data_IF_517690400911
#
_entry.id   IF_517690400911
#
_cell.length_a   1.000
_cell.length_b   1.000
_cell.length_c   1.000
_cell.angle_alpha   90.00
_cell.angle_beta   90.00
_cell.angle_gamma   90.00
#
_symmetry.space_group_name_H-M   'P 1'
#
loop_
_entity.id
_entity.type
_entity.pdbx_description
1 polymer ?
#
# COMPACT_ATOMS: atom_id res chain seq x y z
N UNK A 1 15.35 4.52 -16.09
CA UNK A 1 15.84 3.53 -15.96
C UNK A 1 16.20 2.89 -17.33
N UNK A 2 17.14 2.00 -17.13
CA UNK A 2 17.83 1.53 -18.32
C UNK A 2 17.12 0.40 -18.72
N UNK A 3 17.33 0.36 -20.21
CA UNK A 3 16.27 -0.65 -20.75
C UNK A 3 16.79 -1.91 -20.52
N UNK A 4 18.02 -1.82 -20.01
CA UNK A 4 18.75 -3.58 -19.49
C UNK A 4 18.27 -3.35 -18.25
N UNK A 5 17.55 -3.11 -17.37
CA UNK A 5 17.29 -3.58 -16.34
C UNK A 5 15.60 -3.54 -16.03
N UNK A 6 14.84 -3.40 -16.80
CA UNK A 6 13.56 -3.75 -16.55
C UNK A 6 13.10 -5.22 -17.37
N UNK A 7 14.13 -5.74 -18.82
CA UNK A 7 13.77 -6.79 -18.94
C UNK A 7 14.77 -7.98 -18.47
N UNK A 8 15.30 -7.64 -17.09
CA UNK A 8 15.92 -8.30 -16.22
C UNK A 8 14.88 -9.15 -14.96
N UNK A 9 13.59 -8.32 -14.84
CA UNK A 9 12.79 -8.62 -13.61
C UNK A 9 12.17 -9.64 -13.95
N UNK A 10 11.69 -10.72 -13.14
CA UNK A 10 10.68 -12.03 -13.13
C UNK A 10 9.86 -11.69 -13.95
N UNK A 11 8.98 -12.49 -14.59
CA UNK A 11 7.88 -13.03 -15.77
C UNK A 11 7.49 -14.31 -15.72
N UNK A 12 6.57 -14.62 -15.16
CA UNK A 12 6.40 -16.06 -15.88
C UNK A 12 6.21 -16.86 -16.80
N UNK A 13 6.72 -18.08 -16.61
CA UNK A 13 6.42 -19.05 -17.89
C UNK A 13 5.77 -18.26 -19.00
N UNK A 14 5.82 -18.16 -20.32
CA UNK A 14 4.68 -17.26 -21.16
C UNK A 14 4.53 -16.57 -21.30
N UNK A 15 4.97 -15.57 -20.34
CA UNK A 15 5.02 -14.00 -20.68
C UNK A 15 6.14 -13.66 -21.14
N UNK A 16 5.91 -12.29 -21.56
CA UNK A 16 7.04 -11.48 -22.30
C UNK A 16 7.84 -10.38 -21.47
N UNK A 17 9.27 -10.47 -21.91
CA UNK A 17 10.21 -9.63 -20.47
C UNK A 17 9.44 -8.20 -20.61
N UNK A 18 9.38 -7.64 -19.18
CA UNK A 18 8.96 -6.13 -19.05
C UNK A 18 9.81 -5.43 -20.32
N UNK A 19 9.18 -4.11 -20.72
CA UNK A 19 9.73 -3.33 -21.59
C UNK A 19 9.55 -1.79 -20.34
N UNK A 20 11.00 -1.43 -20.99
CA UNK A 20 11.01 0.09 -19.37
C UNK A 20 9.71 0.87 -20.20
N UNK A 21 8.84 1.01 -21.24
CA UNK A 21 7.71 1.41 -21.03
C UNK A 21 6.41 1.06 -20.18
N UNK A 22 6.32 -0.41 -20.36
CA UNK A 22 5.24 -0.62 -19.14
C UNK A 22 5.70 -0.77 -17.82
N UNK A 23 7.01 -0.60 -17.14
CA UNK A 23 7.61 -0.66 -16.05
C UNK A 23 7.56 1.14 -16.12
N UNK A 24 7.89 1.54 -16.18
CA UNK A 24 7.87 3.62 -16.23
C UNK A 24 6.56 3.72 -16.14
N UNK A 25 5.21 3.49 -16.76
CA UNK A 25 4.08 3.36 -16.46
C UNK A 25 3.66 3.23 -14.96
N UNK A 26 3.95 1.56 -14.61
CA UNK A 26 3.64 1.25 -13.34
C UNK A 26 4.29 2.02 -12.06
N UNK A 27 5.14 2.72 -12.18
CA UNK A 27 6.24 3.45 -11.49
C UNK A 27 5.36 4.41 -11.90
N UNK A 28 5.10 4.78 -12.46
CA UNK A 28 4.29 6.70 -12.39
C UNK A 28 2.97 6.30 -11.46
N UNK A 29 1.98 5.29 -11.78
CA UNK A 29 0.75 5.12 -11.21
C UNK A 29 1.25 4.89 -9.60
N UNK A 30 2.30 4.63 -9.13
CA UNK A 30 2.80 4.41 -7.93
C UNK A 30 3.32 5.65 -7.15
N UNK A 31 4.09 6.23 -7.93
CA UNK A 31 4.28 7.88 -7.96
C UNK A 31 3.15 8.85 -7.26
N UNK A 32 2.19 8.89 -8.00
CA UNK A 32 0.79 9.32 -8.20
C UNK A 32 -0.07 8.78 -6.97
N UNK A 33 0.42 8.09 -6.79
CA UNK A 33 -0.39 7.15 -5.46
C UNK A 33 0.35 7.77 -4.27
N UNK A 34 1.55 7.51 -4.19
CA UNK A 34 2.94 8.10 -3.03
C UNK A 34 2.11 9.32 -2.93
N UNK A 35 1.94 10.14 -3.83
CA UNK A 35 1.88 11.74 -3.42
C UNK A 35 0.01 12.00 -2.64
N UNK A 36 -0.71 11.47 -3.52
CA UNK A 36 -1.71 11.64 -2.82
C UNK A 36 -2.39 10.99 -1.28
N UNK A 37 -1.71 9.78 -1.64
CA UNK A 37 -1.40 8.95 0.19
C UNK A 37 -0.65 9.95 1.40
N UNK A 38 0.73 11.03 0.87
CA UNK A 38 0.96 11.50 1.83
C UNK A 38 -0.24 12.93 1.77
N UNK A 39 -0.64 13.11 1.24
CA UNK A 39 -2.03 14.48 1.64
C UNK A 39 -3.02 13.56 2.40
N UNK A 40 -3.31 12.44 2.19
CA UNK A 40 -4.92 12.05 3.16
C UNK A 40 -3.74 11.66 4.52
N UNK A 41 -2.63 10.98 4.71
CA UNK A 41 -1.93 10.78 5.29
C UNK A 41 -2.02 11.82 6.58
N UNK A 42 -1.60 13.27 6.00
CA UNK A 42 -1.53 14.46 6.99
C UNK A 42 -2.54 14.77 7.30
N UNK A 43 -3.82 14.55 6.33
CA UNK A 43 -5.16 15.23 6.75
C UNK A 43 -5.72 14.72 7.69
N UNK A 44 -5.85 12.75 7.51
CA UNK A 44 -5.89 12.26 8.72
C UNK A 44 -4.76 13.08 9.97
N UNK A 45 -3.55 12.09 10.13
CA UNK A 45 -3.35 12.94 11.12
C UNK A 45 -3.19 13.67 11.88
N UNK A 46 -3.55 15.39 11.02
CA UNK A 46 -4.48 16.34 11.97
C UNK A 46 -5.54 16.20 12.70
N UNK A 47 -6.59 15.36 11.68
CA UNK A 47 -7.51 15.17 12.07
C UNK A 47 -7.68 14.20 13.68
N UNK A 48 -6.64 13.16 13.51
CA UNK A 48 -6.45 12.16 14.78
C UNK A 48 -5.87 13.78 15.76
N UNK A 49 -4.90 14.42 15.61
CA UNK A 49 -4.41 15.20 16.12
C UNK A 49 -5.41 16.19 17.21
N UNK A 50 -6.26 16.92 16.46
CA UNK A 50 -7.36 17.50 16.62
C UNK A 50 -7.94 17.23 17.85
N UNK A 51 -8.15 15.64 17.06
CA UNK A 51 -9.50 14.81 18.42
C UNK A 51 -8.82 14.52 19.75
N UNK A 52 -7.37 14.32 19.47
CA UNK A 52 -6.85 13.92 20.61
C UNK A 52 -6.82 14.94 22.11
N UNK A 53 -6.94 16.31 21.38
CA UNK A 53 -7.10 17.36 22.41
C UNK A 53 -8.05 17.79 22.95
N UNK A 54 -9.20 16.88 22.85
CA UNK A 54 -10.84 16.64 23.47
C UNK A 54 -10.66 15.73 24.61
N UNK A 55 -11.27 15.87 25.47
CA UNK A 55 -11.69 14.89 26.33
C UNK A 55 -12.40 13.50 26.02
N UNK A 56 -12.24 12.09 26.10
CA UNK A 56 -13.19 10.73 25.89
C UNK A 56 -14.56 11.09 26.62
N UNK A 57 -14.19 11.90 27.95
CA UNK A 57 -15.00 11.76 28.99
C UNK A 57 -15.54 13.18 29.25
N UNK A 58 -16.00 14.39 29.12
CA UNK A 58 -16.76 15.18 29.70
C UNK A 58 -17.64 15.66 30.47
N UNK A 59 -17.83 16.71 31.29
CA UNK A 59 -18.88 17.32 32.14
C UNK A 59 -20.29 17.26 31.21
N UNK A 60 -21.11 16.21 31.76
CA UNK A 60 -22.25 16.31 30.91
C UNK A 60 -22.76 14.93 30.07
N UNK A 61 -21.47 14.80 29.22
CA UNK A 61 -21.66 13.60 28.64
C UNK A 61 -22.45 12.17 29.54
N UNK A 62 -23.38 11.80 28.75
CA UNK A 62 -23.68 10.76 29.03
C UNK A 62 -22.91 9.46 28.23
N UNK A 63 -23.36 7.93 29.08
CA UNK A 63 -22.72 7.01 28.48
C UNK A 63 -23.04 6.75 27.14
N UNK A 64 -24.06 6.94 26.39
CA UNK A 64 -23.73 7.20 24.93
C UNK A 64 -23.06 8.36 24.15
N UNK A 65 -23.01 9.40 24.34
CA UNK A 65 -22.02 10.52 24.17
C UNK A 65 -20.12 10.12 24.26
N UNK A 66 -20.02 9.11 25.55
CA UNK A 66 -18.58 8.83 25.47
C UNK A 66 -18.01 7.79 24.74
N UNK A 67 -19.52 6.58 24.26
CA UNK A 67 -18.97 5.72 23.31
C UNK A 67 -18.91 6.12 21.84
N UNK A 68 -19.66 7.05 21.45
CA UNK A 68 -19.36 7.81 20.06
C UNK A 68 -18.27 8.91 19.84
N UNK A 69 -17.62 9.65 21.30
CA UNK A 69 -16.20 9.83 20.85
C UNK A 69 -15.31 9.53 21.07
N UNK A 70 -15.57 7.84 21.81
CA UNK A 70 -14.49 6.91 21.65
C UNK A 70 -14.33 5.88 20.25
N UNK A 71 -15.51 5.72 19.97
CA UNK A 71 -15.40 4.95 18.92
C UNK A 71 -14.90 5.71 17.27
N UNK A 72 -15.01 7.38 17.60
CA UNK A 72 -14.88 8.16 16.40
C UNK A 72 -13.24 8.30 16.60
N UNK A 73 -12.69 8.46 17.15
CA UNK A 73 -11.23 8.37 17.90
C UNK A 73 -10.85 7.35 17.00
N UNK A 74 -11.26 6.16 17.65
CA UNK A 74 -10.58 4.73 17.17
C UNK A 74 -11.09 4.58 15.39
N UNK A 75 -11.73 4.89 15.14
CA UNK A 75 -11.76 5.10 13.66
C UNK A 75 -10.94 6.31 12.73
N UNK A 76 -10.89 7.30 13.06
CA UNK A 76 -10.00 8.01 12.48
C UNK A 76 -8.96 7.30 12.58
N UNK A 77 -7.94 7.22 13.93
CA UNK A 77 -6.56 6.53 14.13
C UNK A 77 -6.40 4.70 13.16
N UNK A 78 -7.66 4.46 13.30
CA UNK A 78 -7.55 3.08 11.59
C UNK A 78 -7.59 4.01 10.44
N UNK A 79 -7.84 4.71 9.84
CA UNK A 79 -8.04 5.58 8.51
C UNK A 79 -6.55 5.98 8.27
N UNK A 80 -6.09 6.62 9.60
CA UNK A 80 -3.97 7.35 9.54
C UNK A 80 -3.62 6.08 9.56
N UNK A 81 -3.92 4.84 9.81
CA UNK A 81 -2.93 3.41 10.06
C UNK A 81 -3.10 2.69 8.97
N UNK A 82 -4.24 2.78 8.02
CA UNK A 82 -4.39 2.30 6.76
C UNK A 82 -3.76 2.75 5.99
N UNK A 83 -4.24 4.45 6.16
CA UNK A 83 -3.31 5.10 4.60
C UNK A 83 -2.14 5.07 5.03
N UNK A 84 -1.14 4.95 5.97
CA UNK A 84 0.35 4.70 6.33
C UNK A 84 0.60 3.43 5.52
N UNK A 85 0.29 2.33 5.38
CA UNK A 85 0.15 0.83 5.33
C UNK A 85 0.15 1.13 3.88
N UNK A 86 -0.55 1.71 3.39
CA UNK A 86 -0.72 1.84 1.46
C UNK A 86 0.19 2.48 1.12
N UNK A 87 0.92 3.63 1.73
CA UNK A 87 1.90 4.64 1.44
C UNK A 87 3.52 3.83 1.37
N UNK A 88 3.26 3.13 2.63
CA UNK A 88 4.31 2.15 2.75
C UNK A 88 5.07 1.23 1.61
N UNK A 89 3.51 0.01 1.15
CA UNK A 89 3.51 -0.58 -0.09
C UNK A 89 3.70 0.10 -0.71
N UNK A 90 2.93 1.13 -1.36
CA UNK A 90 3.89 1.68 -2.99
C UNK A 90 5.16 2.23 -2.76
N UNK A 91 6.10 3.22 -1.78
CA UNK A 91 7.14 3.60 -1.91
C UNK A 91 7.87 1.96 -2.11
N UNK A 92 7.69 0.70 -1.01
CA UNK A 92 8.33 -0.19 -1.30
C UNK A 92 8.72 -0.91 -2.65
N UNK A 93 7.30 -0.66 -3.20
CA UNK A 93 7.23 -1.29 -4.76
C UNK A 93 7.90 -0.34 -5.89
N UNK A 94 8.45 0.55 -5.15
CA UNK A 94 9.06 1.50 -6.16
C UNK A 94 10.49 1.12 -5.73
N UNK A 95 11.25 0.46 -4.26
CA UNK A 95 12.37 0.11 -3.73
C UNK A 95 12.65 -1.10 -4.59
N UNK A 96 11.63 -1.73 -4.74
CA UNK A 96 11.64 -3.05 -4.82
C UNK A 96 12.23 -3.44 -7.02
N UNK A 97 11.54 -1.99 -7.20
CA UNK A 97 11.73 -1.58 -8.77
C UNK A 97 13.36 -0.93 -8.79
N UNK A 98 13.68 -0.42 -8.01
CA UNK A 98 15.00 0.16 -8.51
C UNK A 98 15.76 -1.15 -7.92
N UNK A 99 16.04 -1.98 -6.78
CA UNK A 99 16.90 -3.26 -6.28
C UNK A 99 16.84 -3.87 -7.20
N UNK A 100 15.64 -4.39 -8.44
CA UNK A 100 15.98 -5.44 -9.67
C UNK A 100 14.74 -6.51 -9.19
N UNK A 101 14.48 -6.36 -7.98
CA UNK A 101 13.89 -7.58 -7.08
C UNK A 101 11.85 -7.28 -7.10
N UNK A 102 11.50 -6.72 -8.35
CA UNK A 102 9.93 -5.80 -8.33
C UNK A 102 9.68 -7.54 -8.94
N UNK A 103 8.91 -7.76 -9.10
CA UNK A 103 7.86 -9.04 -9.39
C UNK A 103 8.20 -10.30 -9.04
N UNK A 104 9.37 -10.39 -7.98
CA UNK A 104 9.39 -11.50 -7.16
C UNK A 104 8.48 -11.92 -6.10
N UNK A 105 8.05 -13.28 -6.07
CA UNK A 105 7.04 -13.56 -4.94
C UNK A 105 8.05 -13.33 -3.52
N UNK A 106 7.82 -12.88 -2.52
CA UNK A 106 8.43 -12.93 -1.02
C UNK A 106 8.21 -14.04 -0.20
N UNK A 107 7.48 -14.79 -0.84
CA UNK A 107 6.81 -16.17 0.10
C UNK A 107 8.01 -17.33 -0.65
N UNK A 108 7.57 -17.46 -2.26
CA UNK A 108 8.19 -18.44 -2.66
C UNK A 108 9.51 -18.23 -3.40
N UNK A 109 9.97 -16.79 -4.31
CA UNK A 109 10.52 -16.37 -4.85
C UNK A 109 10.46 -16.28 -6.38
N UNK A 110 9.34 -17.14 -6.90
CA UNK A 110 8.47 -17.38 -8.09
C UNK A 110 8.12 -15.96 -8.78
N UNK A 111 8.16 -16.16 -10.10
CA UNK A 111 7.68 -14.37 -10.49
C UNK A 111 6.00 -14.42 -10.25
N UNK A 112 5.77 -13.17 -10.01
CA UNK A 112 4.26 -12.58 -9.74
C UNK A 112 3.86 -12.09 -11.22
N UNK A 113 2.42 -12.63 -11.73
CA UNK A 113 2.39 -12.42 -13.07
C UNK A 113 2.16 -10.76 -13.45
N UNK A 114 3.06 -10.26 -14.71
CA UNK A 114 3.14 -9.04 -14.86
C UNK A 114 1.51 -8.44 -15.16
N UNK A 115 0.50 -9.01 -15.94
CA UNK A 115 -1.23 -8.34 -15.80
C UNK A 115 -1.52 -7.96 -14.66
N UNK A 116 -1.14 -8.92 -13.05
CA UNK A 116 -1.19 -8.98 -12.23
C UNK A 116 -0.52 -7.32 -11.33
N UNK A 117 0.67 -7.31 -11.58
CA UNK A 117 1.49 -6.29 -11.24
C UNK A 117 1.06 -4.80 -11.55
N UNK A 118 0.58 -4.86 -13.20
CA UNK A 118 -0.12 -4.41 -14.22
C UNK A 118 -1.02 -3.38 -13.52
N UNK A 119 -1.98 -3.93 -12.97
CA UNK A 119 -3.17 -4.21 -11.90
C UNK A 119 -3.38 -3.71 -10.53
N UNK A 120 -2.44 -4.30 -9.82
CA UNK A 120 -1.87 -4.25 -8.40
C UNK A 120 -0.67 -4.07 -8.67
N UNK A 121 -0.10 -3.06 -8.31
CA UNK A 121 1.62 -2.64 -8.43
C UNK A 121 2.00 -3.07 -7.40
N UNK A 122 1.59 -2.97 -6.15
CA UNK A 122 1.84 -3.26 -4.40
C UNK A 122 1.84 -5.01 -4.06
N UNK A 123 1.38 -5.42 -4.81
CA UNK A 123 1.47 -7.25 -4.35
C UNK A 123 2.91 -7.76 -4.49
N UNK A 124 3.10 -7.37 -3.67
CA UNK A 124 4.40 -8.98 -3.07
C UNK A 124 4.24 -10.11 -3.42
N UNK A 125 3.23 -10.95 -3.25
CA UNK A 125 2.76 -12.14 -3.23
C UNK A 125 2.29 -12.64 -4.46
N UNK A 126 2.54 -13.80 -5.04
CA UNK A 126 2.22 -14.60 -6.57
C UNK A 126 0.95 -15.47 -5.65
N UNK A 127 -0.27 -15.42 -6.40
CA UNK A 127 -1.78 -15.73 -6.53
C UNK A 127 -1.74 -16.93 -5.51
N UNK A 128 -0.86 -18.09 -5.84
CA UNK A 128 -0.83 -19.47 -5.22
C UNK A 128 -0.89 -19.04 -3.59
N UNK A 129 0.45 -18.07 -3.50
CA UNK A 129 0.77 -17.65 -1.81
C UNK A 129 -0.02 -16.61 -1.56
N UNK A 130 -0.50 -16.07 -2.06
CA UNK A 130 -1.72 -15.10 -1.45
C UNK A 130 -2.83 -16.15 -1.20
N UNK A 131 -3.55 -16.47 -1.81
CA UNK A 131 -4.76 -17.57 -1.64
C UNK A 131 -4.40 -18.52 -0.72
N UNK A 132 -2.83 -18.54 -0.19
CA UNK A 132 -2.59 -20.14 1.33
C UNK A 132 -2.80 -19.20 2.30
N UNK A 133 -2.28 -17.55 2.46
CA UNK A 133 -2.29 -16.51 3.45
C UNK A 133 -3.80 -16.31 3.34
N UNK A 134 -4.82 -16.35 2.47
CA UNK A 134 -5.91 -15.90 2.90
C UNK A 134 -7.11 -17.12 3.65
N UNK A 135 -6.66 -18.49 3.37
CA UNK A 135 -6.99 -19.43 4.18
C UNK A 135 -6.38 -20.26 5.79
N UNK A 136 -5.38 -19.30 6.11
CA UNK A 136 -5.00 -19.09 7.74
C UNK A 136 -5.96 -18.39 8.51
#
# INVERSE_FOLDING_TARGET
MKVTQAARLPVRAGESPWTPEELAEVRGLLEIEIEVRKAELRENEDEVAERLTDPVEGAGDDPADVGAKAFQREHDLALAYNTRDLLAMSERAIERMDAGTYGACESCGQAIGKARLQAFPRATLCVTCKQREERR
#
